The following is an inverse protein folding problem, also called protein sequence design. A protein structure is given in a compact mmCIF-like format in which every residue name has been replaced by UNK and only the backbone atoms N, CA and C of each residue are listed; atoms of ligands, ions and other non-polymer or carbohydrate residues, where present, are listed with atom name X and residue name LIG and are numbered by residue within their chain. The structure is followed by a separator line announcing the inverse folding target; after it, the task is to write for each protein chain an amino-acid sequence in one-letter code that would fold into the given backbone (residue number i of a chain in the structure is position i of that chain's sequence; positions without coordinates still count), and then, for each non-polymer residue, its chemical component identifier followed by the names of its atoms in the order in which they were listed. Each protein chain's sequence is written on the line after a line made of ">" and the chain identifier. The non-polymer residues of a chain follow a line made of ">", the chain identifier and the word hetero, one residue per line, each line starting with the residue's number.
data_IF_744838762974
#
_entry.id   IF_744838762974
#
_cell.length_a   1.000
_cell.length_b   1.000
_cell.length_c   1.000
_cell.angle_alpha   90.00
_cell.angle_beta   90.00
_cell.angle_gamma   90.00
#
_symmetry.space_group_name_H-M   'P 1'
#
loop_
_entity.id
_entity.type
_entity.pdbx_description
1 polymer ?
#
# COMPACT_ATOMS: atom_id res chain seq x y z
N UNK A 1 -12.10 -30.37 40.58
CA UNK A 1 -11.61 -28.77 39.62
C UNK A 1 -12.13 -27.25 40.12
N UNK A 2 -11.10 -26.71 41.09
CA UNK A 2 -10.94 -25.69 41.78
C UNK A 2 -11.33 -24.17 40.41
N UNK A 3 -11.86 -23.41 40.11
CA UNK A 3 -12.01 -22.20 39.69
C UNK A 3 -11.07 -21.32 40.81
N UNK A 4 -9.99 -20.82 40.05
CA UNK A 4 -9.34 -19.65 41.04
C UNK A 4 -9.84 -18.62 41.47
N UNK A 5 -10.54 -18.09 42.60
CA UNK A 5 -10.74 -16.87 43.17
C UNK A 5 -10.39 -15.46 42.60
N UNK A 6 -10.92 -15.03 41.83
CA UNK A 6 -10.46 -13.70 41.49
C UNK A 6 -10.45 -12.86 42.71
N UNK A 7 -8.89 -12.14 42.61
CA UNK A 7 -8.78 -11.10 44.10
C UNK A 7 -9.45 -10.33 44.52
N UNK A 8 -10.04 -9.86 45.67
CA UNK A 8 -11.06 -8.90 45.89
C UNK A 8 -10.79 -7.66 45.43
N UNK A 9 -9.95 -7.43 44.96
CA UNK A 9 -9.46 -6.10 44.14
C UNK A 9 -10.52 -5.48 42.84
N UNK A 10 -10.83 -6.61 42.46
CA UNK A 10 -11.15 -6.60 40.99
C UNK A 10 -12.77 -6.45 40.95
N UNK A 11 -13.49 -7.61 42.41
CA UNK A 11 -14.63 -7.30 42.79
C UNK A 11 -15.17 -5.52 43.40
N UNK A 12 -14.56 -5.03 43.57
CA UNK A 12 -14.81 -3.71 43.87
C UNK A 12 -14.60 -2.57 42.85
N UNK A 13 -14.08 -2.72 42.11
CA UNK A 13 -14.02 -2.00 40.49
C UNK A 13 -15.69 -2.63 39.63
N UNK A 14 -15.55 -3.79 39.74
CA UNK A 14 -16.61 -4.26 39.22
C UNK A 14 -18.30 -4.01 39.15
N UNK A 15 -18.44 -3.36 40.94
CA UNK A 15 -19.50 -2.93 41.22
C UNK A 15 -20.06 -1.22 41.19
N UNK A 16 -18.62 -0.59 41.23
CA UNK A 16 -18.96 0.94 40.93
C UNK A 16 -19.73 1.22 39.85
N UNK A 17 -21.05 2.33 40.70
CA UNK A 17 -22.56 2.24 39.18
C UNK A 17 -21.09 3.27 37.95
N UNK A 18 -21.20 2.34 36.81
CA UNK A 18 -20.88 3.19 35.80
C UNK A 18 -21.44 3.87 35.75
N UNK A 19 -21.21 5.05 35.43
CA UNK A 19 -21.59 6.35 36.01
C UNK A 19 -22.06 6.34 33.80
N UNK A 20 -23.32 6.37 33.87
CA UNK A 20 -24.12 6.21 32.40
C UNK A 20 -23.61 7.33 31.38
N UNK A 21 -22.48 6.82 30.77
CA UNK A 21 -22.08 7.96 29.58
C UNK A 21 -23.66 8.40 28.98
N UNK A 22 -23.28 9.56 28.85
CA UNK A 22 -24.00 9.94 27.87
C UNK A 22 -24.45 9.59 26.72
N UNK A 23 -25.62 9.38 26.13
CA UNK A 23 -26.27 8.48 25.49
C UNK A 23 -25.84 9.09 24.29
N UNK A 24 -25.18 8.65 23.53
CA UNK A 24 -24.76 9.71 22.03
C UNK A 24 -26.07 9.43 21.30
N UNK A 25 -25.85 10.36 21.15
CA UNK A 25 -27.34 10.24 20.00
C UNK A 25 -27.29 9.85 19.04
N UNK A 26 -28.34 9.29 18.39
CA UNK A 26 -28.41 8.54 17.48
C UNK A 26 -28.01 9.18 16.17
N UNK A 27 -27.53 8.43 15.27
CA UNK A 27 -26.97 9.55 13.97
C UNK A 27 -28.10 9.48 13.17
N UNK A 28 -28.27 10.66 12.42
CA UNK A 28 -29.16 11.19 11.53
C UNK A 28 -29.59 10.14 10.31
N UNK A 29 -30.46 9.57 10.12
CA UNK A 29 -30.77 8.45 8.91
C UNK A 29 -30.54 8.62 7.63
N UNK A 30 -30.52 10.20 7.32
CA UNK A 30 -30.30 10.75 5.57
C UNK A 30 -30.02 11.84 5.73
N UNK A 31 -29.51 12.21 4.71
CA UNK A 31 -29.56 13.96 3.68
C UNK A 31 -28.35 14.85 4.38
N UNK A 32 -28.24 15.62 4.17
CA UNK A 32 -26.79 16.70 4.29
C UNK A 32 -26.71 16.59 5.63
N UNK A 33 -27.05 16.27 6.51
CA UNK A 33 -26.82 16.12 7.63
C UNK A 33 -26.50 14.98 8.40
N UNK A 34 -26.70 13.91 8.13
CA UNK A 34 -26.04 12.53 7.54
C UNK A 34 -24.95 12.66 7.38
N UNK A 35 -24.43 13.22 5.87
CA UNK A 35 -22.88 13.35 5.74
C UNK A 35 -21.93 14.46 6.70
N UNK A 36 -22.48 15.26 6.98
CA UNK A 36 -21.77 16.16 8.38
C UNK A 36 -21.19 14.98 9.12
N UNK A 37 -22.78 14.47 10.01
CA UNK A 37 -22.15 13.74 11.44
C UNK A 37 -20.74 12.37 10.53
N UNK A 38 -21.17 11.84 9.31
CA UNK A 38 -19.82 10.61 9.18
C UNK A 38 -18.30 11.66 8.91
N UNK A 39 -19.09 12.86 8.10
CA UNK A 39 -17.31 13.28 8.17
C UNK A 39 -17.26 13.90 9.97
N UNK A 40 -17.98 14.36 10.19
CA UNK A 40 -17.10 14.28 12.09
C UNK A 40 -17.22 13.69 12.84
N UNK A 41 -17.65 12.41 12.90
CA UNK A 41 -17.60 11.11 13.53
C UNK A 41 -15.91 10.45 13.01
N UNK A 42 -15.72 10.59 11.61
CA UNK A 42 -14.48 9.97 11.15
C UNK A 42 -13.92 10.71 11.80
N UNK A 43 -13.52 12.12 11.51
CA UNK A 43 -12.34 12.84 11.55
C UNK A 43 -12.12 13.15 12.85
N UNK A 44 -13.06 13.46 13.98
CA UNK A 44 -12.87 13.80 15.16
C UNK A 44 -12.50 12.90 15.89
N UNK A 45 -13.84 11.42 15.75
CA UNK A 45 -13.78 10.47 16.73
C UNK A 45 -12.93 9.40 16.50
N UNK A 46 -12.44 9.29 14.85
CA UNK A 46 -12.07 8.29 14.18
C UNK A 46 -10.60 8.71 14.62
N UNK A 47 -10.34 9.65 13.50
CA UNK A 47 -8.79 10.58 13.26
C UNK A 47 -8.54 10.94 14.95
N UNK A 48 -8.58 11.75 15.08
CA UNK A 48 -8.54 12.66 16.31
C UNK A 48 -8.38 11.85 17.74
N UNK A 49 -9.28 11.15 18.13
CA UNK A 49 -9.55 10.70 19.48
C UNK A 49 -9.22 9.20 19.29
N UNK A 50 -8.66 8.33 17.99
CA UNK A 50 -8.80 6.68 18.06
C UNK A 50 -7.14 6.69 17.54
N UNK A 51 -6.47 6.77 18.25
CA UNK A 51 -5.19 6.48 17.87
C UNK A 51 -4.17 5.98 16.48
N UNK A 52 -5.05 6.60 15.62
CA UNK A 52 -4.93 6.21 14.36
C UNK A 52 -3.52 6.80 13.62
N UNK A 53 -3.04 8.04 14.37
CA UNK A 53 -2.13 8.74 13.91
C UNK A 53 -0.59 7.34 13.84
N UNK A 54 -0.61 6.94 15.30
CA UNK A 54 -0.27 5.65 15.98
C UNK A 54 -0.23 4.64 14.62
N UNK A 55 -1.19 4.19 14.57
CA UNK A 55 -1.43 3.25 13.33
C UNK A 55 -0.54 3.86 12.29
N UNK A 56 -1.07 4.50 12.10
CA UNK A 56 -0.82 5.52 10.54
C UNK A 56 1.19 4.98 10.48
N UNK A 57 1.68 5.89 11.46
CA UNK A 57 2.88 5.68 11.63
C UNK A 57 3.29 4.34 11.97
N UNK A 58 2.82 3.37 12.36
CA UNK A 58 3.33 1.73 12.29
C UNK A 58 3.32 0.78 10.93
N UNK A 59 2.50 1.52 10.53
CA UNK A 59 2.08 0.98 8.94
C UNK A 59 3.18 2.25 7.72
N UNK A 60 3.45 3.12 7.88
CA UNK A 60 4.35 3.73 6.93
C UNK A 60 5.46 3.12 7.47
N UNK A 61 6.00 2.86 8.75
CA UNK A 61 7.23 2.44 8.61
C UNK A 61 7.28 0.76 7.92
N UNK A 62 6.64 0.21 8.62
CA UNK A 62 6.42 -1.48 8.00
C UNK A 62 6.53 -1.34 6.64
N UNK A 63 5.85 -0.37 5.55
CA UNK A 63 6.04 0.07 4.20
C UNK A 63 7.47 0.29 4.08
N UNK A 64 7.90 1.39 4.61
CA UNK A 64 9.07 1.96 3.93
C UNK A 64 10.68 0.59 4.38
N UNK A 65 10.33 0.02 5.42
CA UNK A 65 11.37 -1.01 5.88
C UNK A 65 10.91 -2.16 4.99
N UNK A 66 9.52 -2.82 3.85
CA UNK A 66 9.77 -3.31 3.32
C UNK A 66 10.41 -3.56 1.69
N UNK A 67 10.36 -2.19 1.65
CA UNK A 67 11.21 -1.65 0.14
C UNK A 67 12.23 -2.02 0.04
N UNK A 68 12.95 -2.57 0.95
CA UNK A 68 14.65 -2.91 1.07
C UNK A 68 14.86 -4.82 0.28
N UNK A 69 14.13 -5.57 1.28
CA UNK A 69 13.47 -6.87 0.85
C UNK A 69 13.09 -7.17 -0.96
N UNK A 70 11.93 -6.41 -0.86
CA UNK A 70 11.41 -6.28 -2.26
C UNK A 70 12.42 -5.49 -3.10
N UNK A 71 13.46 -4.30 -3.10
CA UNK A 71 14.29 -4.41 -3.97
C UNK A 71 15.33 -5.48 -3.92
N UNK A 72 15.81 -5.78 -3.30
CA UNK A 72 16.47 -7.24 -3.22
C UNK A 72 15.92 -8.25 -4.30
N UNK A 73 14.42 -8.79 -4.00
CA UNK A 73 13.92 -9.61 -4.73
C UNK A 73 13.72 -9.33 -6.47
N UNK A 74 13.05 -7.90 -6.37
CA UNK A 74 12.99 -7.61 -7.84
C UNK A 74 14.60 -7.23 -8.90
N UNK A 75 15.87 -7.20 -7.82
CA UNK A 75 16.99 -7.13 -8.88
C UNK A 75 17.08 -8.61 -9.03
N UNK A 76 17.10 -9.67 -7.94
CA UNK A 76 17.51 -10.75 -8.17
C UNK A 76 16.55 -11.53 -9.04
N UNK A 77 15.22 -11.56 -8.88
CA UNK A 77 14.34 -11.57 -10.10
C UNK A 77 15.11 -11.43 -11.59
N UNK A 78 15.22 -10.14 -11.75
CA UNK A 78 15.71 -9.25 -12.88
C UNK A 78 17.05 -9.71 -13.15
N UNK A 79 18.13 -10.19 -12.38
CA UNK A 79 19.13 -10.49 -12.74
C UNK A 79 19.36 -12.09 -13.00
N UNK A 80 18.48 -13.08 -12.44
CA UNK A 80 18.55 -14.51 -12.53
C UNK A 80 17.34 -14.75 -14.12
N UNK A 81 16.53 -13.85 -14.72
CA UNK A 81 15.50 -13.88 -15.52
C UNK A 81 16.81 -13.28 -17.18
N UNK A 82 18.00 -12.37 -16.62
CA UNK A 82 18.85 -12.27 -17.53
C UNK A 82 19.93 -12.87 -18.22
N UNK A 83 20.18 -13.84 -17.08
CA UNK A 83 21.31 -14.95 -17.21
C UNK A 83 20.60 -15.73 -17.89
N UNK A 84 19.06 -16.51 -17.61
CA UNK A 84 18.56 -17.58 -18.48
C UNK A 84 18.37 -16.96 -19.80
N UNK A 85 18.02 -15.72 -19.95
CA UNK A 85 17.57 -15.47 -21.39
C UNK A 85 18.61 -15.05 -22.33
N UNK A 86 19.96 -14.13 -22.14
CA UNK A 86 20.92 -14.36 -22.44
C UNK A 86 20.92 -12.71 -22.62
N UNK A 87 19.99 -12.14 -21.54
CA UNK A 87 20.04 -10.81 -21.73
C UNK A 87 20.91 -10.17 -21.49
N UNK A 88 21.76 -10.66 -20.52
CA UNK A 88 23.11 -9.55 -20.33
C UNK A 88 23.88 -9.79 -21.52
N UNK A 89 23.96 -10.71 -22.29
CA UNK A 89 24.78 -10.60 -23.34
C UNK A 89 23.92 -9.73 -24.48
N UNK A 90 22.48 -9.39 -24.85
CA UNK A 90 22.30 -8.57 -25.12
C UNK A 90 21.98 -7.44 -24.56
N UNK A 91 21.96 -7.17 -23.81
CA UNK A 91 22.44 -5.87 -22.63
C UNK A 91 23.94 -4.88 -23.12
N UNK A 92 25.10 -5.97 -22.81
CA UNK A 92 26.42 -6.09 -23.38
C UNK A 92 26.33 -5.52 -24.28
N UNK A 93 25.74 -5.99 -25.55
CA UNK A 93 25.73 -5.88 -27.29
C UNK A 93 25.26 -4.56 -27.20
N UNK A 94 24.04 -3.86 -26.47
CA UNK A 94 23.54 -2.87 -27.13
C UNK A 94 24.23 -1.57 -26.04
N UNK A 95 25.46 -1.97 -25.46
CA UNK A 95 26.30 -0.93 -24.49
C UNK A 95 27.06 -0.69 -25.60
N UNK A 96 27.60 -1.42 -26.52
CA UNK A 96 28.79 -1.69 -27.50
C UNK A 96 27.73 -0.66 -28.68
N UNK A 97 26.36 -0.91 -29.20
CA UNK A 97 26.28 -0.23 -30.20
C UNK A 97 25.32 0.99 -29.96
N UNK A 98 24.92 2.08 -30.71
CA UNK A 98 24.47 3.38 -30.54
C UNK A 98 23.10 3.35 -30.32
N UNK A 99 22.03 2.33 -30.04
CA UNK A 99 20.85 1.91 -30.11
C UNK A 99 20.37 1.27 -29.10
N UNK A 100 21.12 1.03 -27.69
CA UNK A 100 20.51 0.29 -26.52
C UNK A 100 19.55 0.81 -26.08
N UNK A 101 19.39 -0.13 -25.16
CA UNK A 101 17.64 0.16 -24.16
C UNK A 101 17.79 1.64 -23.53
N UNK A 102 18.82 1.46 -23.16
CA UNK A 102 19.47 2.82 -22.51
C UNK A 102 19.32 4.30 -23.50
N UNK A 103 19.31 4.19 -24.36
CA UNK A 103 19.00 5.26 -25.60
C UNK A 103 17.55 5.45 -25.26
N UNK A 104 16.39 4.93 -25.20
CA UNK A 104 15.35 4.70 -25.29
C UNK A 104 14.90 5.69 -23.86
N UNK A 105 15.38 5.84 -23.22
CA UNK A 105 15.58 6.33 -21.59
C UNK A 105 16.00 7.76 -21.14
N UNK A 106 15.36 8.77 -20.83
CA UNK A 106 16.24 9.77 -20.78
C UNK A 106 17.44 10.05 -19.84
N UNK A 107 18.37 10.77 -19.77
CA UNK A 107 19.90 10.26 -20.03
C UNK A 107 19.85 10.35 -18.10
N UNK A 108 18.84 11.15 -17.16
CA UNK A 108 19.08 11.00 -15.95
C UNK A 108 18.56 9.80 -15.76
N UNK A 109 18.27 8.76 -16.27
CA UNK A 109 16.75 7.05 -15.53
C UNK A 109 18.78 6.39 -16.10
N UNK A 110 18.76 6.82 -17.38
CA UNK A 110 19.88 5.68 -17.71
C UNK A 110 21.12 5.96 -16.94
N UNK A 111 21.68 7.02 -16.56
CA UNK A 111 22.84 6.96 -15.48
C UNK A 111 22.19 6.64 -14.30
N UNK A 112 21.33 6.37 -13.61
CA UNK A 112 21.30 5.55 -12.50
C UNK A 112 20.76 4.50 -12.99
N UNK A 113 20.22 3.78 -13.09
CA UNK A 113 19.96 2.19 -14.15
C UNK A 113 21.60 1.61 -14.03
N UNK A 114 22.16 2.10 -15.37
CA UNK A 114 23.28 1.78 -15.53
C UNK A 114 24.39 0.87 -14.92
N UNK A 115 24.37 1.40 -13.48
CA UNK A 115 25.16 0.86 -12.45
C UNK A 115 24.66 -0.36 -11.89
N UNK A 116 23.54 0.23 -11.10
CA UNK A 116 22.25 -0.68 -10.48
C UNK A 116 22.27 -2.64 -11.72
N UNK A 117 21.94 -2.26 -13.01
CA UNK A 117 21.54 -2.48 -14.03
C UNK A 117 23.16 -4.08 -13.66
N UNK A 118 24.24 -3.53 -13.88
CA UNK A 118 25.63 -3.85 -13.77
C UNK A 118 25.63 -4.47 -12.28
N UNK A 119 25.44 -4.30 -11.37
CA UNK A 119 25.81 -4.69 -10.33
C UNK A 119 24.94 -5.91 -10.00
N UNK A 120 23.32 -6.35 -10.64
CA UNK A 120 22.55 -7.27 -10.39
C UNK A 120 22.94 -8.31 -11.02
N UNK A 121 23.31 -8.18 -12.63
CA UNK A 121 24.13 -8.95 -13.17
C UNK A 121 25.60 -9.85 -13.11
N UNK A 122 26.39 -8.84 -12.12
CA UNK A 122 27.70 -9.46 -11.61
C UNK A 122 27.39 -10.10 -10.22
N UNK A 123 26.43 -10.22 -9.50
CA UNK A 123 26.07 -10.46 -8.34
C UNK A 123 25.68 -12.49 -8.45
N UNK A 124 26.19 -13.27 -7.55
CA UNK A 124 25.51 -14.90 -7.18
C UNK A 124 24.53 -14.93 -7.11
N UNK A 125 23.17 -14.40 -8.00
CA UNK A 125 21.49 -14.85 -7.41
C UNK A 125 20.83 -15.60 -7.00
N UNK A 126 21.36 -17.00 -6.21
CA UNK A 126 20.50 -17.78 -6.17
C UNK A 126 20.52 -17.61 -4.48
N UNK A 127 21.52 -16.90 -4.01
CA UNK A 127 21.46 -16.88 -2.42
C UNK A 127 20.87 -15.94 -1.87
N UNK A 128 21.02 -14.29 -3.14
CA UNK A 128 20.68 -13.27 -3.15
C UNK A 128 18.81 -12.93 -2.97
N UNK A 129 18.55 -14.21 -4.24
CA UNK A 129 17.19 -13.88 -4.08
C UNK A 129 16.69 -14.96 -3.35
N UNK A 130 17.23 -15.87 -2.84
CA UNK A 130 16.47 -16.83 -1.33
C UNK A 130 16.23 -15.89 -0.11
N UNK A 131 17.36 -14.69 0.17
CA UNK A 131 17.65 -14.60 1.88
C UNK A 131 16.53 -13.45 1.40
N UNK A 132 16.30 -12.47 -0.14
CA UNK A 132 15.42 -11.67 -0.44
C UNK A 132 14.12 -11.92 0.14
N UNK A 133 13.51 -13.20 -0.73
CA UNK A 133 12.23 -13.44 -0.53
C UNK A 133 12.36 -14.24 0.81
N UNK A 134 12.86 -14.56 1.41
CA UNK A 134 12.64 -15.08 3.01
C UNK A 134 12.26 -13.70 3.70
N UNK A 135 12.99 -13.08 2.93
CA UNK A 135 12.96 -11.58 4.31
C UNK A 135 11.66 -10.52 3.85
N UNK A 136 11.10 -10.12 2.75
CA UNK A 136 10.11 -10.03 2.24
C UNK A 136 9.02 -10.89 2.43
N UNK A 137 8.80 -11.85 2.77
CA UNK A 137 8.15 -12.56 3.26
C UNK A 137 7.90 -12.17 4.88
N UNK A 138 8.44 -12.28 5.66
CA UNK A 138 8.61 -11.69 7.07
C UNK A 138 8.19 -10.29 6.73
N UNK A 139 8.53 -9.57 6.58
CA UNK A 139 8.36 -7.86 6.33
C UNK A 139 7.29 -7.56 6.02
N UNK A 140 6.88 -8.18 4.93
CA UNK A 140 5.63 -7.31 4.51
C UNK A 140 4.12 -8.33 4.74
N UNK A 141 4.37 -9.50 5.62
CA UNK A 141 3.36 -10.19 6.23
C UNK A 141 3.33 -8.91 7.47
N UNK A 142 4.08 -8.98 7.89
CA UNK A 142 3.97 -7.84 9.12
C UNK A 142 3.33 -6.57 8.90
N UNK A 143 3.68 -5.75 7.77
CA UNK A 143 3.04 -4.57 7.24
C UNK A 143 1.59 -4.98 6.98
N UNK A 144 1.61 -5.98 6.33
CA UNK A 144 -0.10 -6.52 6.39
C UNK A 144 -1.03 -6.70 8.29
N UNK A 145 -0.31 -7.14 8.78
CA UNK A 145 -0.61 -7.29 9.84
C UNK A 145 -0.61 -5.78 10.33
N UNK A 146 -0.33 -5.28 10.21
CA UNK A 146 -0.20 -3.48 10.57
C UNK A 146 -1.44 -2.78 10.08
N UNK A 147 -1.41 -3.21 8.33
CA UNK A 147 -2.50 -2.74 7.91
C UNK A 147 -3.93 -3.04 8.63
N UNK A 148 -4.00 -4.44 9.28
CA UNK A 148 -5.24 -5.39 9.57
C UNK A 148 -5.34 -4.49 10.80
N UNK A 149 -4.23 -4.47 11.91
CA UNK A 149 -4.42 -3.99 13.76
C UNK A 149 -5.10 -2.42 13.08
N UNK A 150 -5.00 -1.53 12.05
CA UNK A 150 -5.62 -0.22 12.04
C UNK A 150 -6.48 -0.18 11.55
N UNK A 151 -7.49 -1.29 10.53
CA UNK A 151 -8.43 -1.32 9.99
C UNK A 151 -9.59 -1.60 11.14
N UNK A 152 -8.93 -2.57 11.20
CA UNK A 152 -9.86 -3.09 12.62
C UNK A 152 -9.97 -2.59 14.08
N UNK A 153 -8.91 -1.76 14.49
CA UNK A 153 -9.12 -0.41 15.13
C UNK A 153 -10.49 1.08 14.81
N UNK A 154 -10.43 1.04 13.55
CA UNK A 154 -10.85 1.97 12.88
C UNK A 154 -12.89 0.91 12.47
N UNK A 155 -12.67 -0.07 12.70
CA UNK A 155 -13.98 -0.68 13.12
C UNK A 155 -14.86 -0.91 14.40
N UNK A 156 -13.71 -0.41 15.30
CA UNK A 156 -13.70 -0.84 16.65
C UNK A 156 -14.16 -2.37 16.76
N UNK A 157 -13.63 -3.52 16.08
CA UNK A 157 -13.42 -4.67 15.86
C UNK A 157 -12.39 -5.27 16.85
N UNK A 158 -12.59 -6.76 17.68
CA UNK A 158 -11.53 -7.28 18.04
C UNK A 158 -11.27 -8.54 16.95
N UNK A 159 -10.07 -8.66 16.54
CA UNK A 159 -9.74 -10.05 15.88
C UNK A 159 -9.25 -11.34 16.51
N UNK A 160 -10.25 -12.22 16.29
CA UNK A 160 -10.03 -13.39 17.30
C UNK A 160 -9.46 -14.54 16.43
N UNK A 161 -9.27 -14.46 15.41
CA UNK A 161 -8.59 -15.03 14.24
C UNK A 161 -7.47 -15.58 14.81
N UNK A 162 -7.13 -16.84 14.64
CA UNK A 162 -6.12 -17.69 15.04
C UNK A 162 -4.74 -17.05 14.44
N UNK A 163 -3.43 -16.93 15.12
CA UNK A 163 -1.80 -16.66 14.82
C UNK A 163 -1.84 -16.49 12.94
N UNK A 164 -1.93 -18.29 13.31
CA UNK A 164 -1.66 -18.94 11.69
C UNK A 164 -2.30 -18.24 11.04
N UNK A 165 -3.91 -18.44 11.08
CA UNK A 165 -4.51 -18.19 10.14
C UNK A 165 -4.18 -16.48 9.32
N UNK A 166 -3.90 -15.42 10.27
CA UNK A 166 -3.90 -14.23 9.98
C UNK A 166 -2.55 -14.09 8.69
N UNK A 167 -1.48 -14.90 9.61
CA UNK A 167 -0.29 -15.38 8.67
C UNK A 167 -0.76 -15.88 7.25
N UNK A 168 -1.34 -16.73 7.23
CA UNK A 168 -1.56 -17.26 6.00
C UNK A 168 -2.02 -16.28 4.97
N UNK A 169 -2.92 -15.55 5.50
CA UNK A 169 -3.68 -14.37 4.83
C UNK A 169 -2.57 -13.15 4.66
N UNK A 170 -2.11 -12.45 5.31
CA UNK A 170 -1.06 -11.52 5.10
C UNK A 170 -0.02 -12.10 3.98
N UNK A 171 0.56 -13.71 4.36
CA UNK A 171 1.24 -13.99 2.84
C UNK A 171 -0.06 -13.90 1.72
N UNK A 172 -0.89 -14.16 1.58
CA UNK A 172 -1.65 -14.48 0.34
C UNK A 172 -1.65 -13.09 0.04
N UNK A 173 -2.29 -11.80 0.58
CA UNK A 173 -2.40 -10.50 0.16
C UNK A 173 -1.01 -10.12 -0.48
N UNK A 174 0.28 -10.56 0.14
CA UNK A 174 1.99 -10.52 -0.47
C UNK A 174 2.05 -11.25 -1.34
N UNK A 175 1.62 -12.57 -1.88
CA UNK A 175 1.94 -13.11 -3.07
C UNK A 175 0.84 -12.63 -4.44
N UNK A 176 0.10 -12.15 -3.88
CA UNK A 176 -1.15 -11.53 -4.99
C UNK A 176 -0.57 -9.87 -5.57
N UNK A 177 -0.44 -8.67 -3.89
CA UNK A 177 -0.10 -7.84 -3.78
C UNK A 177 1.16 -7.12 -5.22
N UNK A 178 2.55 -8.35 -4.86
CA UNK A 178 3.74 -8.89 -5.27
C UNK A 178 3.87 -9.07 -6.95
N UNK A 179 2.69 -10.11 -7.38
CA UNK A 179 2.15 -10.79 -8.62
C UNK A 179 1.94 -9.36 -9.45
N UNK A 180 0.54 -8.73 -8.71
CA UNK A 180 -0.22 -7.62 -9.31
C UNK A 180 1.13 -6.22 -9.71
N UNK A 181 2.49 -6.05 -8.60
CA UNK A 181 3.26 -4.68 -8.76
C UNK A 181 4.28 -5.20 -9.65
N UNK A 182 4.67 -7.13 -9.95
CA UNK A 182 5.64 -7.32 -11.03
C UNK A 182 4.98 -7.49 -12.41
N UNK A 183 3.79 -7.73 -12.69
CA UNK A 183 2.97 -7.79 -13.72
C UNK A 183 2.71 -6.41 -14.41
N UNK A 184 2.54 -5.37 -13.61
CA UNK A 184 2.46 -3.73 -13.55
C UNK A 184 4.13 -3.35 -14.35
N UNK A 185 4.58 -3.61 -13.63
CA UNK A 185 6.11 -3.33 -13.60
C UNK A 185 6.48 -4.10 -14.94
N UNK A 186 6.13 -5.56 -15.76
CA UNK A 186 6.46 -6.02 -16.74
C UNK A 186 5.81 -5.35 -17.93
N UNK A 187 4.54 -4.42 -18.00
CA UNK A 187 3.47 -3.84 -18.71
C UNK A 187 4.32 -2.76 -19.15
N UNK A 188 4.77 -1.86 -17.72
CA UNK A 188 5.27 -0.40 -17.97
C UNK A 188 6.94 -0.78 -18.77
N UNK A 189 7.41 -1.92 -18.70
CA UNK A 189 8.92 -1.47 -19.07
C UNK A 189 9.15 -2.47 -20.35
N UNK A 190 8.44 -4.08 -20.21
CA UNK A 190 8.56 -4.64 -21.19
C UNK A 190 7.70 -4.44 -22.33
N UNK A 191 6.12 -4.18 -22.19
CA UNK A 191 5.50 -3.72 -23.16
C UNK A 191 5.93 -2.83 -24.37
N UNK A 192 6.84 -1.17 -23.95
CA UNK A 192 7.27 -0.45 -24.36
C UNK A 192 8.31 -0.82 -25.58
N UNK A 193 9.30 -1.48 -25.19
CA UNK A 193 10.60 -2.26 -25.32
C UNK A 193 9.81 -3.41 -26.43
N UNK A 194 9.40 -4.70 -26.51
CA UNK A 194 8.56 -5.14 -27.17
C UNK A 194 7.78 -4.39 -28.48
N UNK A 195 7.04 -3.25 -27.94
CA UNK A 195 6.79 -2.59 -29.57
C UNK A 195 7.54 -1.70 -30.34
N UNK A 196 8.46 -1.42 -29.84
CA UNK A 196 10.06 -0.56 -30.26
C UNK A 196 10.52 -1.67 -31.50
N UNK A 197 10.57 -3.16 -30.40
CA UNK A 197 10.89 -4.49 -31.70
C UNK A 197 10.09 -4.60 -32.66
N UNK A 198 9.41 -5.00 -31.83
CA UNK A 198 8.21 -5.51 -33.13
C UNK A 198 7.94 -4.16 -34.50
N UNK A 199 7.31 -2.87 -33.94
CA UNK A 199 6.81 -2.03 -35.32
C UNK A 199 7.72 -1.73 -36.60
N UNK A 200 9.20 -1.84 -36.58
CA UNK A 200 10.06 -2.36 -37.96
C UNK A 200 9.62 -3.43 -38.97
N UNK A 201 8.46 -4.01 -37.74
CA UNK A 201 9.04 -5.62 -38.52
C UNK A 201 7.41 -5.73 -38.97
N UNK A 202 6.69 -5.14 -38.39
CA UNK A 202 4.91 -4.89 -38.64
C UNK A 202 4.63 -3.86 -38.36
N UNK A 203 4.38 -2.71 -39.72
CA UNK A 203 4.25 -1.27 -39.33
C UNK A 203 2.83 -0.88 -39.65
N UNK A 204 2.29 -1.89 -39.23
CA UNK A 204 0.62 -2.34 -39.77
C UNK A 204 0.11 -2.27 -38.02
N UNK A 205 0.87 -2.28 -37.14
CA UNK A 205 0.40 -2.49 -35.77
C UNK A 205 0.55 -0.83 -34.98
N UNK A 206 1.22 -0.02 -35.73
CA UNK A 206 1.87 1.32 -35.68
C UNK A 206 0.00 2.37 -34.88
N UNK A 207 -0.87 2.09 -35.53
CA UNK A 207 -2.52 2.74 -35.14
C UNK A 207 -2.54 2.25 -33.68
N UNK A 208 -2.10 0.71 -33.21
CA UNK A 208 -2.31 0.41 -31.89
C UNK A 208 -1.90 1.13 -30.69
N UNK A 209 -0.77 1.61 -31.12
CA UNK A 209 0.24 1.86 -29.99
C UNK A 209 -0.12 3.22 -29.32
N UNK A 210 -1.51 3.58 -29.45
CA UNK A 210 -1.97 4.65 -28.33
C UNK A 210 -3.54 3.36 -27.22
N UNK A 211 -3.59 2.70 -27.93
CA UNK A 211 -4.35 1.86 -27.03
C UNK A 211 -3.33 1.04 -26.34
N UNK A 212 -2.15 0.21 -26.56
CA UNK A 212 -1.78 -0.16 -25.49
C UNK A 212 -0.85 0.60 -24.42
N UNK A 213 -0.25 1.71 -24.89
CA UNK A 213 0.96 3.02 -24.29
C UNK A 213 -0.02 3.50 -23.14
N UNK A 214 -1.81 3.33 -23.54
CA UNK A 214 -2.43 3.77 -21.88
C UNK A 214 -2.77 2.39 -21.01
N UNK A 215 -2.53 1.32 -21.44
CA UNK A 215 -3.00 -0.16 -20.81
C UNK A 215 -2.32 -0.16 -19.39
N UNK A 216 -1.31 0.14 -18.87
CA UNK A 216 -0.18 0.50 -17.63
C UNK A 216 -0.93 1.11 -17.12
N UNK A 217 -1.48 2.32 -17.03
CA UNK A 217 -2.35 3.40 -16.56
C UNK A 217 -3.30 2.77 -15.68
N UNK A 218 -4.25 1.98 -17.28
CA UNK A 218 -5.74 1.79 -16.40
C UNK A 218 -5.44 -0.02 -15.34
N UNK A 219 -4.66 -0.66 -16.10
CA UNK A 219 -4.33 -1.20 -14.95
C UNK A 219 -3.72 -1.18 -13.69
N UNK A 220 -2.48 -0.26 -13.40
CA UNK A 220 -2.31 0.67 -12.47
C UNK A 220 -3.59 1.32 -11.81
N UNK A 221 -4.55 1.79 -11.72
CA UNK A 221 -5.78 2.18 -11.47
C UNK A 221 -6.69 1.18 -11.10
N UNK A 222 -6.63 0.23 -11.86
CA UNK A 222 -7.48 -0.96 -11.64
C UNK A 222 -6.79 -1.55 -10.44
N UNK A 223 -5.42 -1.85 -10.27
CA UNK A 223 -5.17 -2.52 -9.06
C UNK A 223 -5.19 -1.17 -7.78
N UNK A 224 -5.06 -0.03 -7.80
CA UNK A 224 -5.24 -0.01 -6.63
C UNK A 224 -6.82 0.22 -6.13
N UNK A 225 -7.48 0.52 -7.12
CA UNK A 225 -8.78 0.35 -6.82
C UNK A 225 -8.93 -1.05 -5.72
N UNK A 226 -8.87 -2.13 -6.98
CA UNK A 226 -9.53 -3.65 -6.26
C UNK A 226 -8.08 -3.42 -5.10
N UNK A 227 -7.03 -3.39 -4.79
CA UNK A 227 -6.38 -3.75 -3.74
C UNK A 227 -7.17 -2.98 -2.37
N UNK A 228 -7.70 -1.31 -2.80
CA UNK A 228 -8.31 -0.86 -1.61
C UNK A 228 -9.58 -1.61 -1.28
N UNK A 229 -10.33 -2.08 -2.35
CA UNK A 229 -11.65 -2.77 -1.78
C UNK A 229 -11.11 -4.21 -1.16
N UNK A 230 -10.04 -5.07 -1.55
CA UNK A 230 -10.38 -5.74 -0.79
C UNK A 230 -9.46 -6.21 0.42
N UNK A 231 -8.41 -4.49 0.71
CA UNK A 231 -8.06 -4.26 1.47
C UNK A 231 -9.05 -4.37 2.81
N UNK A 232 -9.77 -3.29 3.01
CA UNK A 232 -11.52 -3.03 3.82
C UNK A 232 -12.54 -3.83 3.39
N UNK A 233 -12.10 -4.72 2.46
CA UNK A 233 -13.36 -5.89 2.52
C UNK A 233 -12.45 -6.96 3.77
N UNK A 234 -11.45 -7.22 3.84
CA UNK A 234 -11.03 -8.72 3.83
C UNK A 234 -10.24 -8.50 4.96
N UNK A 235 -9.15 -7.55 5.15
CA UNK A 235 -8.80 -7.36 6.71
C UNK A 235 -9.23 -6.99 7.68
N UNK A 236 -10.89 -6.30 7.89
CA UNK A 236 -11.54 -6.18 8.70
C UNK A 236 -11.88 -8.14 9.64
N UNK A 237 -12.03 -7.52 10.88
CA UNK A 237 -12.71 -8.72 11.53
C UNK A 237 -13.81 -9.12 11.39
N UNK A 238 -14.47 -8.14 11.11
CA UNK A 238 -16.18 -8.11 11.01
C UNK A 238 -16.69 -7.92 9.35
N UNK A 239 -16.91 -8.98 9.18
CA UNK A 239 -17.96 -8.62 7.49
C UNK A 239 -18.36 -7.57 7.20
N UNK A 240 -17.69 -7.26 6.35
CA UNK A 240 -18.24 -6.10 5.15
C UNK A 240 -19.14 -5.78 4.32
N UNK A 241 -19.78 -5.34 3.64
CA UNK A 241 -20.36 -5.52 2.42
C UNK A 241 -19.71 -4.13 1.35
N UNK A 242 -19.88 -4.62 0.60
CA UNK A 242 -19.58 -3.81 -0.98
C UNK A 242 -20.15 -2.60 -0.90
N UNK A 243 -21.28 -2.63 -0.99
CA UNK A 243 -21.68 -0.89 -0.78
C UNK A 243 -20.84 -0.27 0.32
N UNK A 244 -21.28 -0.73 2.00
CA UNK A 244 -20.65 -0.28 2.86
C UNK A 244 -19.36 0.17 2.73
N UNK A 245 -18.43 -0.01 1.97
CA UNK A 245 -17.14 0.59 1.84
C UNK A 245 -16.72 1.04 0.77
N UNK A 246 -17.40 1.47 -0.19
CA UNK A 246 -17.27 2.03 -1.35
C UNK A 246 -17.25 3.59 -0.80
N UNK A 247 -17.80 4.62 0.03
CA UNK A 247 -17.51 5.86 0.33
C UNK A 247 -16.62 6.05 0.91
N UNK A 248 -15.43 5.02 1.65
CA UNK A 248 -14.28 5.56 2.21
C UNK A 248 -13.04 4.82 1.22
N UNK A 249 -13.32 4.08 0.26
CA UNK A 249 -12.49 3.71 -0.98
C UNK A 249 -12.93 4.96 -1.51
N UNK A 250 -13.74 5.63 -2.06
CA UNK A 250 -13.79 6.71 -2.66
C UNK A 250 -13.38 8.24 -2.29
N UNK A 251 -13.27 8.64 -1.01
CA UNK A 251 -12.66 9.35 -0.21
C UNK A 251 -11.14 9.07 -0.35
N UNK A 252 -10.65 7.77 -0.25
CA UNK A 252 -9.07 7.51 -0.09
C UNK A 252 -8.52 7.91 -1.11
N UNK A 253 -9.23 7.69 -2.45
CA UNK A 253 -8.80 7.69 -3.60
C UNK A 253 -8.42 9.06 -3.89
N UNK A 254 -9.63 9.55 -3.55
CA UNK A 254 -9.65 10.85 -4.20
C UNK A 254 -8.42 11.87 -3.08
N UNK A 255 -8.58 11.74 -1.94
CA UNK A 255 -7.34 12.25 -1.23
C UNK A 255 -6.08 11.90 -1.23
N UNK A 256 -5.83 10.75 -1.90
CA UNK A 256 -4.73 9.62 -2.59
C UNK A 256 -3.96 10.91 -3.43
N UNK A 257 -5.00 10.63 -4.39
CA UNK A 257 -4.63 11.80 -5.71
C UNK A 257 -4.30 12.93 -5.35
N UNK A 258 -4.76 13.43 -4.26
CA UNK A 258 -4.62 15.45 -3.82
C UNK A 258 -3.44 14.94 -2.75
N UNK A 259 -2.94 13.98 -2.07
CA UNK A 259 -1.82 14.18 -1.25
C UNK A 259 -0.76 13.76 -2.37
N UNK A 260 -0.45 12.92 -3.31
CA UNK A 260 0.01 13.07 -4.83
C UNK A 260 0.68 14.21 -5.36
N UNK A 261 -0.67 14.67 -5.83
CA UNK A 261 -0.61 16.49 -6.45
C UNK A 261 0.30 17.28 -5.30
N UNK A 262 0.25 17.44 -4.26
CA UNK A 262 0.71 18.03 -2.99
C UNK A 262 1.96 18.06 -2.50
N UNK A 263 2.11 16.52 -2.65
CA UNK A 263 3.25 15.84 -2.14
C UNK A 263 4.14 15.81 -3.63
N UNK A 264 4.20 16.44 -4.93
CA UNK A 264 4.79 16.16 -5.86
C UNK A 264 5.04 17.95 -5.72
N UNK A 265 4.64 19.13 -5.03
CA UNK A 265 4.67 20.09 -5.40
C UNK A 265 5.64 20.47 -4.24
N UNK A 266 5.32 19.64 -3.07
CA UNK A 266 6.27 20.17 -2.13
C UNK A 266 7.79 19.61 -2.45
N UNK A 267 7.85 18.49 -2.74
CA UNK A 267 9.47 18.39 -3.36
C UNK A 267 9.50 19.19 -4.41
N UNK A 268 9.31 19.78 -5.68
CA UNK A 268 9.54 20.57 -6.38
C UNK A 268 10.53 21.47 -5.70
N UNK A 269 10.01 22.43 -4.98
CA UNK A 269 10.47 23.32 -4.69
C UNK A 269 11.21 23.17 -3.03
N UNK A 270 11.26 21.98 -2.39
CA UNK A 270 12.12 21.61 -1.62
C UNK A 270 13.16 20.83 -1.80
N UNK A 271 13.43 20.57 -3.41
CA UNK A 271 14.90 19.95 -3.96
C UNK A 271 16.49 20.12 -3.41
N UNK A 272 16.91 21.46 -2.62
CA UNK A 272 17.45 22.13 -2.72
C UNK A 272 17.69 21.41 -1.09
N UNK A 273 16.70 20.98 -0.53
CA UNK A 273 16.97 20.53 0.80
C UNK A 273 17.72 19.32 1.04
N UNK A 274 17.43 18.00 0.07
CA UNK A 274 17.39 17.12 0.00
C UNK A 274 19.32 16.91 -0.87
N UNK A 275 19.85 17.93 -1.19
CA UNK A 275 21.33 18.16 -1.64
C UNK A 275 21.70 18.24 -0.40
N UNK A 276 21.78 18.61 0.52
CA UNK A 276 22.33 19.23 1.82
C UNK A 276 22.62 17.96 2.35
N UNK A 277 21.36 16.98 2.68
CA UNK A 277 21.25 15.61 3.61
C UNK A 277 21.14 14.06 3.18
N UNK A 278 22.20 14.41 1.74
CA UNK A 278 22.93 13.36 0.76
C UNK A 278 22.03 12.21 1.54
N UNK A 279 20.79 11.52 1.31
CA UNK A 279 19.93 10.65 1.13
C UNK A 279 19.09 10.68 2.06
N UNK A 280 19.23 10.95 3.54
CA UNK A 280 18.21 10.97 4.34
C UNK A 280 17.17 11.93 4.30
N UNK A 281 17.24 13.08 3.40
CA UNK A 281 15.95 13.77 3.18
C UNK A 281 15.09 12.96 2.26
N UNK A 282 15.74 12.09 1.45
CA UNK A 282 14.37 10.96 0.45
C UNK A 282 13.94 10.27 1.65
N UNK A 283 14.53 9.19 2.57
CA UNK A 283 14.15 8.60 3.48
C UNK A 283 13.11 9.11 4.53
N UNK A 284 13.44 10.53 4.62
CA UNK A 284 12.46 11.09 5.61
C UNK A 284 11.49 11.99 4.90
N UNK A 285 11.66 11.97 3.43
CA UNK A 285 10.09 12.28 2.80
C UNK A 285 9.29 11.20 2.24
N UNK A 286 9.83 9.88 1.80
CA UNK A 286 9.09 8.98 2.36
C UNK A 286 8.53 7.86 3.10
N UNK A 287 8.96 8.40 4.08
CA UNK A 287 8.28 8.24 5.54
C UNK A 287 7.19 8.97 5.45
N UNK A 288 7.58 10.42 5.58
CA UNK A 288 5.96 11.31 5.22
C UNK A 288 5.14 10.90 4.23
N UNK A 289 5.69 10.55 2.99
CA UNK A 289 4.67 9.91 2.23
C UNK A 289 3.65 9.15 2.73
N UNK A 290 4.77 8.10 3.22
CA UNK A 290 3.88 6.56 3.56
C UNK A 290 2.73 6.50 4.63
N UNK A 291 3.32 7.67 5.66
CA UNK A 291 2.59 8.66 6.48
C UNK A 291 1.27 8.97 6.14
N UNK A 292 1.02 9.26 5.16
CA UNK A 292 0.06 10.24 4.86
C UNK A 292 -1.27 9.56 3.96
N UNK A 293 -0.23 8.62 2.68
CA UNK A 293 -0.95 7.60 2.49
C UNK A 293 -1.39 6.53 3.69
N UNK A 294 -1.29 6.28 4.24
CA UNK A 294 -1.43 5.48 5.29
C UNK A 294 -3.24 6.16 5.84
N UNK A 295 -2.69 7.25 6.66
CA UNK A 295 -3.39 7.72 7.85
C UNK A 295 -4.52 8.11 6.71
N UNK A 296 -4.51 8.62 5.53
CA UNK A 296 -5.73 8.26 4.37
C UNK A 296 -6.41 7.47 4.03
N UNK A 297 -6.06 6.01 3.85
CA UNK A 297 -6.06 4.86 4.49
C UNK A 297 -7.28 4.34 5.39
N UNK A 298 -6.89 4.49 6.92
CA UNK A 298 -7.74 4.43 7.71
C UNK A 298 -8.44 5.91 8.59
N UNK A 299 -8.39 6.54 7.35
CA UNK A 299 -9.72 7.60 7.23
C UNK A 299 -10.24 7.13 6.50
N UNK A 300 -10.31 6.36 5.62
CA UNK A 300 -11.40 5.77 4.34
C UNK A 300 -12.20 4.42 5.52
N UNK A 301 -11.22 3.86 5.98
CA UNK A 301 -12.33 2.65 7.31
C UNK A 301 -12.78 3.36 8.04
N UNK A 302 -12.62 4.63 8.84
CA UNK A 302 -13.27 5.22 9.88
C UNK A 302 -14.52 6.14 8.83
N UNK A 303 -14.90 6.62 7.80
CA UNK A 303 -16.05 7.09 6.86
C UNK A 303 -16.43 5.86 6.84
N UNK A 304 -16.37 4.75 6.69
CA UNK A 304 -16.84 3.12 6.43
C UNK A 304 -18.00 3.03 7.36
N UNK A 305 -17.12 2.64 8.62
CA UNK A 305 -17.85 2.54 10.17
C UNK A 305 -18.75 3.50 9.67
N UNK A 306 -18.12 4.68 9.91
CA UNK A 306 -19.06 5.85 10.64
C UNK A 306 -20.87 5.98 9.15
N UNK A 307 -20.38 5.30 8.07
CA UNK A 307 -21.34 5.21 7.54
C UNK A 307 -22.41 4.21 7.70
N UNK A 308 -21.54 2.83 8.02
CA UNK A 308 -22.52 1.71 8.49
C UNK A 308 -23.07 2.14 9.68
N UNK A 309 -22.67 3.07 10.35
CA UNK A 309 -23.67 3.41 11.62
C UNK A 309 -24.94 4.39 11.70
N UNK A 310 -24.21 5.16 10.42
CA UNK A 310 -25.66 5.87 9.99
C UNK A 310 -26.90 5.19 9.53
N UNK A 311 -26.66 3.68 8.47
CA UNK A 311 -27.00 2.96 7.74
C UNK A 311 -28.02 2.23 8.48
N UNK A 312 -27.19 1.59 9.51
CA UNK A 312 -28.39 1.02 10.81
C UNK A 312 -28.62 1.75 11.54
N UNK A 313 -28.62 2.62 11.91
CA UNK A 313 -29.55 3.39 12.65
C UNK A 313 -28.88 2.86 14.06
N UNK A 314 -27.50 2.69 14.21
CA UNK A 314 -26.94 2.26 15.51
C UNK A 314 -25.94 3.30 15.80
N UNK A 315 -26.06 3.92 17.44
CA UNK A 315 -25.32 5.24 18.25
C UNK A 315 -24.10 4.48 18.05
N UNK A 316 -23.31 5.37 18.29
CA UNK A 316 -21.27 5.58 18.00
C UNK A 316 -21.28 4.83 19.45
N UNK A 317 -19.78 4.21 19.44
CA UNK A 317 -19.21 3.50 20.74
C UNK A 317 -18.03 4.09 20.83
N UNK A 318 -17.89 5.22 21.33
CA UNK A 318 -16.74 6.02 22.11
C UNK A 318 -16.35 5.43 23.36
#
# INVERSE_FOLDING_TARGET
>A
MCRPRRPLIFRAMSDAPVSAAPTAASPPRSGPRAVGWIAWEAVYWGLLRNESFAHASNIAFSFLFSLFPFMILVTGIAGWTASQWGVGELIAAAEQGTGGIFAVLPEQVAAILKPEISAVLSTSQGRVLTVGALLLVIIVTGLVESLRMGVNYAYRSYDDRHFLIRRLEGTFFMLIGGIVILGLGFLVVVLPVLWGFLLPHFPEIAPWWSYFNSLPLVFFFLGIVLFLLSAHLWLPARDQTLLGVLPGVAVTLTLWFVAGLVFSWYLSHFSGYAKTYAGLGGAIASMLFFYIVALIFLLGAEINHAFELVREGRPPQH
#
